data_IF_168112375596
#
_entry.id   IF_168112375596
#
_cell.length_a   1.000
_cell.length_b   1.000
_cell.length_c   1.000
_cell.angle_alpha   90.00
_cell.angle_beta   90.00
_cell.angle_gamma   90.00
#
_symmetry.space_group_name_H-M   'P 1'
#
loop_
_entity.id
_entity.type
_entity.pdbx_description
1 polymer ?
#
# COMPACT_ATOMS: atom_id res chain seq x y z
N UNK A 1 12.28 -14.33 11.17
CA UNK A 1 12.00 -12.90 9.99
C UNK A 1 10.58 -13.27 8.89
N UNK A 2 9.39 -12.30 9.26
CA UNK A 2 8.24 -12.52 8.17
C UNK A 2 9.11 -12.33 6.52
N UNK A 3 8.66 -12.87 5.69
CA UNK A 3 9.01 -12.94 4.05
C UNK A 3 7.69 -13.23 3.18
N UNK A 4 7.18 -12.52 2.50
CA UNK A 4 6.36 -12.86 1.42
C UNK A 4 6.76 -13.18 0.11
N UNK A 5 6.00 -13.48 -0.69
CA UNK A 5 5.64 -13.55 -2.71
C UNK A 5 4.47 -13.46 -2.58
N UNK A 6 4.45 -12.46 -4.07
CA UNK A 6 3.45 -12.54 -4.52
C UNK A 6 3.45 -12.88 -6.04
N UNK A 7 2.65 -13.44 -6.79
CA UNK A 7 2.47 -14.44 -8.09
C UNK A 7 1.36 -13.67 -9.01
N UNK A 8 0.99 -13.42 -9.90
CA UNK A 8 -0.57 -14.08 -10.98
C UNK A 8 -0.18 -12.33 -11.40
N UNK A 9 -1.28 -12.55 -12.76
CA UNK A 9 -1.61 -11.59 -13.25
C UNK A 9 -2.80 -10.77 -13.06
N UNK A 10 -3.56 -9.61 -13.69
CA UNK A 10 -4.69 -9.00 -13.35
C UNK A 10 -5.37 -9.27 -13.92
N UNK A 11 -5.50 -9.95 -15.32
CA UNK A 11 -6.66 -10.75 -15.87
C UNK A 11 -6.05 -12.11 -16.17
N UNK A 12 -5.06 -12.71 -15.05
CA UNK A 12 -5.27 -14.39 -15.09
C UNK A 12 -5.87 -14.46 -14.48
N UNK A 13 -5.55 -16.34 -13.69
CA UNK A 13 -6.68 -17.00 -13.68
C UNK A 13 -6.87 -16.90 -12.14
N UNK A 14 -5.92 -16.71 -11.22
CA UNK A 14 -5.79 -15.71 -9.81
C UNK A 14 -4.38 -15.36 -9.49
N UNK A 15 -5.04 -14.69 -8.31
CA UNK A 15 -3.45 -14.12 -7.75
C UNK A 15 -2.82 -15.37 -6.58
N UNK A 16 -1.66 -15.48 -6.43
CA UNK A 16 -1.37 -16.36 -5.58
C UNK A 16 0.03 -15.53 -4.23
N UNK A 17 -0.36 -16.09 -2.92
CA UNK A 17 0.71 -15.47 -1.82
C UNK A 17 1.38 -16.86 -1.12
N UNK A 18 2.83 -16.50 -0.73
CA UNK A 18 3.37 -17.25 0.00
C UNK A 18 3.80 -16.27 0.94
N UNK A 19 3.65 -16.53 2.73
CA UNK A 19 3.97 -15.89 3.84
C UNK A 19 4.28 -16.70 4.46
N UNK A 20 5.58 -16.47 5.07
CA UNK A 20 6.28 -17.34 5.80
C UNK A 20 6.97 -16.60 7.07
N UNK A 21 7.25 -17.05 7.77
CA UNK A 21 7.38 -17.29 9.32
C UNK A 21 6.71 -16.16 10.17
N UNK A 22 5.48 -16.80 10.11
CA UNK A 22 4.61 -16.49 11.33
C UNK A 22 4.53 -18.23 12.29
N UNK A 23 4.92 -17.50 13.23
CA UNK A 23 5.35 -18.49 14.68
C UNK A 23 4.03 -19.65 14.67
N UNK A 24 4.11 -20.68 14.95
CA UNK A 24 2.77 -21.98 15.23
C UNK A 24 1.78 -21.65 16.43
N UNK A 25 0.39 -21.48 16.62
CA UNK A 25 -0.80 -21.29 17.93
C UNK A 25 -1.15 -19.90 17.18
N UNK A 26 -0.91 -19.31 16.53
CA UNK A 26 -1.92 -18.21 16.25
C UNK A 26 -3.12 -18.48 15.46
N UNK A 27 -4.25 -17.59 15.65
CA UNK A 27 -5.57 -17.79 15.29
C UNK A 27 -5.77 -17.10 13.60
N UNK A 28 -6.14 -18.00 12.90
CA UNK A 28 -5.87 -17.14 11.18
C UNK A 28 -7.21 -17.56 10.95
N UNK A 29 -7.89 -16.48 11.03
CA UNK A 29 -9.93 -16.21 9.99
C UNK A 29 -9.47 -15.88 8.83
N UNK A 30 -10.25 -16.81 7.98
CA UNK A 30 -10.41 -16.71 6.68
C UNK A 30 -11.29 -15.25 7.05
N UNK A 31 -12.54 -15.15 7.70
CA UNK A 31 -13.63 -14.22 8.03
C UNK A 31 -12.91 -12.72 7.58
N UNK A 32 -11.52 -12.52 8.65
CA UNK A 32 -10.74 -11.71 8.79
C UNK A 32 -10.51 -10.71 7.78
N UNK A 33 -9.48 -11.72 6.94
CA UNK A 33 -8.86 -11.94 6.04
C UNK A 33 -9.71 -11.68 4.99
N UNK A 34 -10.77 -11.85 4.88
CA UNK A 34 -11.91 -11.66 3.77
C UNK A 34 -12.87 -10.09 4.16
N UNK A 35 -12.66 -9.87 5.26
CA UNK A 35 -13.34 -8.59 5.57
C UNK A 35 -12.66 -6.95 4.90
N UNK A 36 -11.16 -7.61 4.76
CA UNK A 36 -10.03 -6.71 4.59
C UNK A 36 -9.57 -6.19 2.92
N UNK A 37 -10.42 -7.53 2.54
CA UNK A 37 -10.45 -7.42 0.64
C UNK A 37 -11.76 -7.19 0.66
N UNK A 38 -13.12 -7.34 1.12
CA UNK A 38 -13.87 -6.38 1.11
C UNK A 38 -13.92 -5.07 0.91
N UNK A 39 -13.46 -4.41 2.19
CA UNK A 39 -12.92 -3.00 2.67
C UNK A 39 -11.91 -2.10 1.25
N UNK A 40 -11.07 -3.03 0.86
CA UNK A 40 -10.11 -2.93 -0.10
C UNK A 40 -11.23 -2.41 -1.71
N UNK A 41 -12.02 -3.16 -1.75
CA UNK A 41 -12.93 -3.16 -2.82
C UNK A 41 -14.46 -2.13 -2.62
N UNK A 42 -14.53 -1.62 -1.48
CA UNK A 42 -15.44 -0.18 -1.37
C UNK A 42 -14.91 0.70 -1.89
N UNK A 43 -15.59 1.86 -2.17
CA UNK A 43 -14.93 3.50 -1.80
C UNK A 43 -15.71 4.29 -3.39
N UNK A 44 -15.42 5.24 -3.56
CA UNK A 44 -15.94 6.04 -4.53
C UNK A 44 -15.38 6.56 -5.55
N UNK A 45 -15.53 6.54 -6.72
CA UNK A 45 -14.78 5.99 -7.79
C UNK A 45 -14.00 4.34 -8.44
N UNK A 46 -14.51 3.75 -7.47
CA UNK A 46 -13.61 2.23 -7.53
C UNK A 46 -14.54 2.32 -9.13
N UNK A 47 -13.79 1.44 -10.18
CA UNK A 47 -13.79 0.82 -11.70
C UNK A 47 -15.06 0.12 -11.84
N UNK A 48 -15.48 -0.29 -12.88
CA UNK A 48 -16.86 -1.06 -13.02
C UNK A 48 -16.10 -2.45 -13.10
N UNK A 49 -14.87 -3.07 -12.82
CA UNK A 49 -14.15 -4.58 -12.73
C UNK A 49 -14.59 -4.66 -11.06
N UNK A 50 -14.73 -4.02 -9.93
CA UNK A 50 -14.95 -3.87 -8.56
C UNK A 50 -16.68 -4.46 -8.31
N UNK A 51 -17.21 -4.42 -9.14
CA UNK A 51 -18.73 -4.96 -8.76
C UNK A 51 -19.09 -6.46 -9.61
N UNK A 52 -17.55 -6.94 -10.43
CA UNK A 52 -17.33 -8.14 -10.27
C UNK A 52 -16.82 -9.13 -9.70
N UNK A 53 -15.74 -8.70 -9.10
CA UNK A 53 -14.80 -9.17 -8.58
C UNK A 53 -15.64 -9.26 -7.08
N UNK A 54 -15.53 -10.49 -6.32
CA UNK A 54 -15.99 -10.30 -4.65
C UNK A 54 -14.36 -10.92 -4.55
N UNK A 55 -13.25 -10.55 -4.14
CA UNK A 55 -12.35 -11.17 -3.56
C UNK A 55 -12.55 -11.78 -2.11
N UNK A 56 -12.13 -12.99 -2.13
CA UNK A 56 -12.46 -13.90 -1.00
C UNK A 56 -11.10 -14.77 -0.99
N UNK A 57 -10.46 -14.86 0.41
CA UNK A 57 -8.89 -15.92 0.01
C UNK A 57 -9.52 -17.08 0.04
N UNK A 58 -8.81 -18.20 -0.28
CA UNK A 58 -8.52 -19.74 -0.07
C UNK A 58 -7.41 -19.64 0.45
N UNK A 59 -7.28 -20.60 1.55
CA UNK A 59 -5.72 -20.64 2.13
C UNK A 59 -5.44 -22.42 2.20
N UNK A 60 -4.41 -22.42 1.55
CA UNK A 60 -4.01 -23.86 0.36
C UNK A 60 -2.97 -24.54 1.52
N UNK A 61 -2.51 -23.69 2.52
CA UNK A 61 -1.62 -24.38 3.48
C UNK A 61 -0.79 -23.64 4.63
N UNK A 62 -0.13 -24.06 5.33
CA UNK A 62 0.08 -23.58 6.65
C UNK A 62 -1.00 -23.23 7.74
N UNK A 63 -2.18 -23.05 7.64
CA UNK A 63 -3.11 -23.02 8.73
C UNK A 63 -4.13 -24.16 8.79
N UNK A 64 -4.27 -25.00 9.98
CA UNK A 64 -5.06 -26.07 9.75
C UNK A 64 -5.87 -26.11 11.39
N UNK A 65 -7.60 -26.01 10.84
CA UNK A 65 -8.72 -25.94 12.08
C UNK A 65 -8.30 -24.23 12.63
N UNK A 66 -7.98 -23.17 11.36
CA UNK A 66 -8.00 -21.72 11.50
C UNK A 66 -6.88 -21.30 12.63
N UNK A 67 -5.88 -22.63 12.60
CA UNK A 67 -4.57 -22.27 13.73
C UNK A 67 -3.39 -22.08 12.33
N UNK A 68 -2.34 -21.56 12.50
CA UNK A 68 -1.19 -21.18 12.08
C UNK A 68 -0.20 -22.48 12.67
N UNK A 69 0.25 -23.39 11.67
CA UNK A 69 1.15 -24.75 12.15
C UNK A 69 3.04 -24.25 11.94
N UNK A 70 3.37 -22.62 12.18
CA UNK A 70 4.70 -22.49 11.74
C UNK A 70 5.20 -22.33 10.38
N UNK A 71 4.53 -23.59 9.26
CA UNK A 71 5.19 -23.52 7.92
C UNK A 71 4.79 -22.37 6.88
N UNK A 72 4.99 -22.32 6.04
CA UNK A 72 4.18 -21.21 5.18
C UNK A 72 3.35 -21.45 4.64
N UNK A 73 2.56 -20.24 4.23
CA UNK A 73 0.83 -20.00 4.63
C UNK A 73 1.23 -19.75 3.14
N UNK A 74 0.27 -20.93 2.14
CA UNK A 74 0.21 -20.27 0.57
C UNK A 74 -1.50 -20.11 0.39
N UNK A 75 -1.57 -18.63 -0.04
CA UNK A 75 -3.00 -17.90 -0.03
C UNK A 75 -3.36 -18.07 -1.49
N UNK A 76 -4.66 -17.81 -2.11
CA UNK A 76 -5.10 -17.77 -3.38
C UNK A 76 -6.20 -17.08 -3.46
N UNK A 77 -6.16 -16.12 -4.67
CA UNK A 77 -7.56 -15.18 -4.80
C UNK A 77 -7.62 -15.54 -6.36
N UNK A 78 -8.90 -16.10 -6.44
CA UNK A 78 -9.71 -16.38 -7.81
C UNK A 78 -9.85 -14.95 -8.42
N UNK A 79 -9.55 -14.66 -9.83
CA UNK A 79 -9.78 -13.78 -10.56
C UNK A 79 -11.76 -13.91 -11.00
N UNK A 80 -12.67 -13.50 -10.86
CA UNK A 80 -13.31 -13.76 -11.31
C UNK A 80 -13.90 -13.29 -12.97
N UNK A 81 -12.95 -12.31 -13.10
CA UNK A 81 -12.92 -12.23 -14.44
C UNK A 81 -12.25 -12.31 -15.46
N UNK A 82 -11.79 -13.74 -15.50
CA UNK A 82 -11.02 -14.02 -15.82
C UNK A 82 -11.59 -15.03 -16.88
N UNK A 83 -13.07 -15.66 -16.85
CA UNK A 83 -13.60 -15.84 -17.63
C UNK A 83 -14.10 -15.43 -18.67
N UNK A 84 -13.79 -14.06 -18.25
CA UNK A 84 -13.99 -13.63 -19.87
C UNK A 84 -12.92 -12.78 -20.89
N UNK A 85 -11.66 -13.36 -20.24
CA UNK A 85 -10.49 -13.04 -21.07
C UNK A 85 -9.38 -14.81 -21.14
N UNK A 86 -9.56 -15.68 -20.55
CA UNK A 86 -9.35 -16.83 -21.15
C UNK A 86 -8.72 -17.43 -22.25
N UNK A 87 -10.28 -17.08 -23.68
CA UNK A 87 -10.41 -17.44 -24.67
C UNK A 87 -10.47 -16.54 -25.61
N UNK A 88 -9.82 -14.83 -25.19
CA UNK A 88 -10.00 -14.46 -26.14
C UNK A 88 -8.15 -14.09 -26.94
N UNK A 89 -8.42 -13.95 -27.94
CA UNK A 89 -7.26 -13.32 -28.72
C UNK A 89 -7.62 -12.15 -28.75
N UNK A 90 -5.78 -11.32 -28.52
CA UNK A 90 -5.82 -10.06 -27.92
C UNK A 90 -4.69 -9.28 -28.62
N UNK A 91 -5.13 -8.52 -29.73
CA UNK A 91 -3.94 -7.64 -30.36
C UNK A 91 -3.11 -7.66 -28.95
N UNK A 92 -1.81 -7.26 -29.62
CA UNK A 92 -0.23 -6.81 -28.66
C UNK A 92 -0.71 -5.36 -27.98
N UNK A 93 -0.51 -5.16 -27.11
CA UNK A 93 -0.50 -3.54 -26.83
C UNK A 93 0.90 -2.89 -27.13
N UNK A 94 0.85 -1.94 -27.90
CA UNK A 94 1.70 -0.84 -28.47
C UNK A 94 2.14 0.49 -28.02
N UNK A 95 0.96 1.20 -27.43
CA UNK A 95 0.97 2.43 -26.81
C UNK A 95 1.62 2.20 -25.43
N UNK A 96 2.89 2.80 -24.81
CA UNK A 96 2.72 2.70 -23.31
C UNK A 96 1.69 4.15 -22.71
N UNK A 97 1.13 3.72 -21.78
CA UNK A 97 0.55 4.67 -20.84
C UNK A 97 1.83 5.41 -20.01
N UNK A 98 1.68 6.67 -20.13
CA UNK A 98 2.61 7.49 -19.33
C UNK A 98 2.69 7.38 -17.75
N UNK A 99 3.80 7.22 -16.90
CA UNK A 99 3.57 7.33 -15.42
C UNK A 99 3.42 5.67 -15.16
N UNK A 100 3.18 4.57 -15.94
CA UNK A 100 3.54 3.26 -15.48
C UNK A 100 4.33 2.72 -15.60
N UNK A 101 4.91 1.29 -15.50
CA UNK A 101 5.63 0.40 -15.96
C UNK A 101 5.71 0.20 -17.46
N UNK A 102 4.93 0.15 -18.25
CA UNK A 102 5.10 -0.31 -19.25
C UNK A 102 5.70 0.13 -20.72
N UNK A 103 6.65 1.36 -20.75
CA UNK A 103 7.57 1.55 -21.51
C UNK A 103 8.88 0.63 -20.96
N UNK A 104 9.21 1.07 -19.39
CA UNK A 104 10.43 0.68 -19.21
C UNK A 104 10.41 -0.86 -18.65
N UNK A 105 9.45 -1.59 -18.43
CA UNK A 105 9.20 -2.32 -18.38
C UNK A 105 9.44 -3.76 -19.51
N UNK A 106 8.56 -3.28 -20.56
CA UNK A 106 8.82 -3.74 -22.24
C UNK A 106 10.04 -3.57 -22.58
N UNK A 107 11.34 -2.43 -22.05
CA UNK A 107 12.54 -2.11 -22.51
C UNK A 107 13.20 -3.22 -21.90
N UNK A 108 12.63 -3.69 -20.47
CA UNK A 108 13.90 -4.58 -19.72
C UNK A 108 13.26 -6.23 -19.70
N UNK A 109 12.30 -6.01 -19.89
CA UNK A 109 12.33 -7.43 -20.06
C UNK A 109 12.28 -8.61 -21.82
N UNK A 110 12.58 -7.30 -22.88
CA UNK A 110 12.32 -7.40 -24.39
C UNK A 110 11.22 -7.98 -24.86
N UNK A 111 10.15 -7.52 -24.55
CA UNK A 111 8.52 -7.63 -24.63
C UNK A 111 8.40 -6.71 -25.99
N UNK A 112 7.38 -7.89 -26.60
CA UNK A 112 6.81 -7.07 -27.66
C UNK A 112 5.69 -6.53 -27.34
N UNK A 113 4.72 -7.39 -26.63
CA UNK A 113 3.36 -7.13 -25.93
C UNK A 113 3.41 -6.31 -24.65
N UNK A 114 3.05 -4.61 -24.13
CA UNK A 114 2.90 -4.18 -22.96
C UNK A 114 2.01 -5.19 -22.10
N UNK A 115 1.48 -5.60 -22.47
CA UNK A 115 0.10 -6.17 -21.62
C UNK A 115 0.83 -6.86 -20.22
N UNK A 116 2.52 -7.78 -21.08
CA UNK A 116 2.79 -8.76 -19.95
C UNK A 116 3.24 -8.15 -18.99
N UNK A 117 3.57 -6.74 -19.06
CA UNK A 117 4.08 -5.81 -17.88
C UNK A 117 2.92 -5.31 -17.24
N UNK A 118 1.96 -4.76 -17.97
CA UNK A 118 0.83 -4.10 -17.36
C UNK A 118 -0.02 -5.20 -16.40
N UNK A 119 0.10 -6.32 -16.68
CA UNK A 119 -1.12 -7.31 -16.24
C UNK A 119 0.14 -7.68 -14.48
N UNK A 120 1.12 -8.35 -14.69
CA UNK A 120 1.94 -7.92 -13.43
C UNK A 120 2.33 -6.53 -12.80
N UNK A 121 2.21 -5.75 -13.15
CA UNK A 121 2.66 -4.18 -12.50
C UNK A 121 1.21 -3.61 -11.77
N UNK A 122 0.04 -4.23 -12.00
CA UNK A 122 -0.92 -3.94 -11.89
C UNK A 122 -1.69 -3.71 -10.56
N UNK A 123 -2.29 -2.50 -10.00
CA UNK A 123 -2.40 -2.72 -8.41
C UNK A 123 -3.60 -3.84 -8.17
N UNK A 124 -4.30 -4.68 -9.21
CA UNK A 124 -4.82 -5.59 -8.69
C UNK A 124 -4.21 -6.66 -7.67
N UNK A 125 -2.29 -6.58 -7.79
CA UNK A 125 -1.66 -7.08 -7.30
C UNK A 125 -1.64 -7.10 -5.55
N UNK A 126 -1.76 -5.69 -5.20
CA UNK A 126 -2.34 -5.22 -3.75
C UNK A 126 -3.47 -5.91 -3.48
N UNK A 127 -4.33 -6.80 -3.89
CA UNK A 127 -5.27 -7.85 -3.14
C UNK A 127 -4.71 -8.98 -2.57
N UNK A 128 -3.50 -9.33 -3.20
CA UNK A 128 -3.07 -10.52 -2.37
C UNK A 128 -1.75 -9.98 -1.10
N UNK A 129 -1.18 -8.56 -1.49
CA UNK A 129 -0.57 -7.78 -0.40
C UNK A 129 -2.20 -7.57 1.23
N UNK A 130 -2.84 -7.38 0.55
CA UNK A 130 -3.84 -7.33 1.47
C UNK A 130 -4.67 -8.14 2.15
N UNK A 131 -4.55 -9.85 1.73
CA UNK A 131 -4.90 -10.92 2.09
C UNK A 131 -3.33 -11.13 3.31
N UNK A 132 -1.97 -11.01 2.42
CA UNK A 132 -1.33 -11.18 3.22
C UNK A 132 -1.19 -10.36 5.04
N UNK A 133 -1.62 -8.79 4.46
CA UNK A 133 -1.24 -8.34 5.71
C UNK A 133 -2.05 -8.28 6.60
N UNK A 134 -3.82 -8.99 6.59
CA UNK A 134 -4.56 -8.93 7.21
C UNK A 134 -4.12 -9.47 8.29
N UNK A 135 -3.40 -10.96 7.52
CA UNK A 135 -2.90 -12.04 8.51
C UNK A 135 -2.03 -11.39 9.81
N UNK A 136 -1.25 -10.75 8.91
CA UNK A 136 -0.23 -10.30 9.97
C UNK A 136 -0.96 -8.88 11.08
N UNK A 137 -2.23 -8.14 10.58
CA UNK A 137 -2.13 -7.38 11.38
C UNK A 137 -3.94 -8.20 12.46
N UNK A 138 -4.22 -9.55 12.29
CA UNK A 138 -4.82 -10.38 13.11
C UNK A 138 -3.97 -10.96 14.36
N UNK A 139 -2.19 -11.26 13.81
CA UNK A 139 -1.40 -11.54 14.92
C UNK A 139 -1.01 -10.60 15.89
N UNK A 140 -0.87 -9.49 15.60
CA UNK A 140 -0.82 -8.16 15.99
C UNK A 140 -1.54 -7.90 16.98
N UNK A 141 -3.16 -8.04 16.72
CA UNK A 141 -4.44 -7.95 17.74
C UNK A 141 -3.76 -8.92 18.79
N UNK A 142 -3.84 -10.12 18.43
CA UNK A 142 -3.21 -10.88 19.42
C UNK A 142 -2.04 -10.82 20.04
N UNK A 143 -1.11 -9.80 20.10
CA UNK A 143 -0.15 -9.05 20.80
C UNK A 143 -0.37 -8.02 21.33
N UNK A 144 -1.69 -7.55 21.08
CA UNK A 144 -2.11 -6.00 21.90
C UNK A 144 -2.05 -4.94 21.06
N UNK A 145 -1.05 -5.04 19.56
CA UNK A 145 -0.99 -4.08 18.70
C UNK A 145 -1.85 -3.76 17.70
N UNK A 146 -2.15 -2.73 17.54
CA UNK A 146 -3.26 -2.00 16.63
C UNK A 146 -3.18 -1.63 15.38
N UNK A 147 -3.66 -1.91 14.28
CA UNK A 147 -2.50 -0.69 13.33
C UNK A 147 -4.19 -0.46 12.56
N UNK A 148 -4.22 0.87 12.38
CA UNK A 148 -5.48 1.84 11.34
C UNK A 148 -4.43 2.59 10.48
N UNK A 149 -5.24 2.44 9.11
CA UNK A 149 -4.53 3.12 8.00
C UNK A 149 -5.75 4.00 7.73
N UNK A 150 -5.59 5.35 7.49
CA UNK A 150 -6.83 6.08 6.79
C UNK A 150 -6.34 7.35 6.19
N UNK A 151 -7.50 7.97 4.99
CA UNK A 151 -7.04 8.96 3.96
C UNK A 151 -7.02 10.25 5.04
N UNK A 152 -5.68 10.56 4.70
CA UNK A 152 -5.62 11.87 5.29
C UNK A 152 -5.79 13.39 4.46
N UNK A 153 -5.97 13.36 3.32
CA UNK A 153 -6.11 14.13 1.85
C UNK A 153 -6.34 13.34 0.81
N UNK A 154 -7.10 13.88 0.61
CA UNK A 154 -7.28 13.92 -1.78
C UNK A 154 -7.93 15.01 -1.78
N UNK A 155 -6.88 15.16 -3.04
CA UNK A 155 -7.03 16.68 -3.57
C UNK A 155 -6.18 17.72 -2.99
N UNK A 156 -7.11 18.34 -2.85
CA UNK A 156 -6.83 19.56 -2.10
C UNK A 156 -7.38 19.92 -0.84
N UNK A 157 -8.50 18.65 -0.70
CA UNK A 157 -9.04 18.28 0.89
C UNK A 157 -8.56 17.30 1.97
N UNK A 158 -7.96 18.02 3.23
CA UNK A 158 -7.22 17.74 4.48
C UNK A 158 -7.94 17.27 5.34
N UNK A 159 -7.69 16.43 5.93
CA UNK A 159 -8.11 15.94 7.33
C UNK A 159 -7.25 16.49 8.71
N UNK A 160 -7.87 17.63 8.97
CA UNK A 160 -7.03 18.18 10.36
C UNK A 160 -7.48 17.24 11.59
N UNK A 161 -6.23 16.68 11.42
CA UNK A 161 -6.12 15.78 12.95
C UNK A 161 -5.90 16.26 14.11
N UNK A 162 -6.36 16.73 15.50
CA UNK A 162 -5.35 16.56 16.02
C UNK A 162 -4.64 15.39 17.04
N UNK A 163 -3.36 15.86 17.73
CA UNK A 163 -2.87 14.61 18.30
C UNK A 163 -3.53 14.03 19.11
N UNK A 164 -4.63 14.45 19.57
CA UNK A 164 -4.93 13.98 20.80
C UNK A 164 -6.34 12.98 20.45
N UNK A 165 -6.48 13.33 19.28
CA UNK A 165 -7.80 12.67 18.62
C UNK A 165 -7.09 10.99 18.69
N UNK A 166 -7.58 10.00 18.81
CA UNK A 166 -7.83 8.83 18.87
C UNK A 166 -8.15 8.36 17.38
N UNK A 167 -7.52 8.02 16.93
CA UNK A 167 -8.28 7.25 15.18
C UNK A 167 -9.43 6.37 15.59
N UNK A 168 -10.63 7.09 15.17
CA UNK A 168 -11.61 5.80 15.46
C UNK A 168 -11.76 4.70 14.55
N UNK A 169 -11.50 3.68 14.17
CA UNK A 169 -11.63 2.75 13.34
C UNK A 169 -12.62 2.34 12.71
N UNK A 170 -13.73 2.77 13.15
CA UNK A 170 -15.07 2.32 13.03
C UNK A 170 -15.67 3.49 11.87
N UNK A 171 -15.62 4.56 12.45
CA UNK A 171 -15.43 5.77 11.13
C UNK A 171 -14.68 5.56 9.84
N UNK A 172 -13.42 5.48 10.24
CA UNK A 172 -12.55 5.11 9.05
C UNK A 172 -13.44 3.80 7.75
N UNK A 173 -13.66 2.57 8.74
CA UNK A 173 -14.78 1.98 8.19
C UNK A 173 -15.77 1.81 7.56
N UNK A 174 -16.81 2.96 7.73
CA UNK A 174 -17.65 3.06 7.54
C UNK A 174 -18.03 4.64 6.11
N UNK A 175 -16.68 4.89 6.46
CA UNK A 175 -16.53 5.92 5.37
C UNK A 175 -16.31 5.39 3.88
N UNK A 176 -16.72 5.86 2.83
CA UNK A 176 -16.32 5.42 1.41
C UNK A 176 -15.46 6.08 1.21
N UNK A 177 -14.50 6.97 1.40
CA UNK A 177 -13.25 7.18 1.25
C UNK A 177 -12.04 7.02 2.17
N UNK A 178 -12.58 6.23 3.11
CA UNK A 178 -11.75 6.05 4.10
C UNK A 178 -11.27 6.84 5.25
N UNK A 179 -11.70 8.75 5.35
CA UNK A 179 -11.10 9.49 5.90
C UNK A 179 -12.24 9.44 7.78
N UNK A 180 -11.42 9.63 8.71
CA UNK A 180 -12.07 9.03 9.85
C UNK A 180 -13.00 10.35 10.12
N UNK A 181 -13.48 11.32 9.52
CA UNK A 181 -14.61 12.76 9.83
C UNK A 181 -15.42 12.65 8.66
N UNK A 182 -16.53 12.75 8.65
CA UNK A 182 -17.85 12.47 8.04
C UNK A 182 -17.89 13.69 7.05
N UNK A 183 -17.26 15.16 7.49
CA UNK A 183 -18.10 16.15 6.45
C UNK A 183 -16.27 16.49 6.36
N UNK A 184 -15.12 15.92 6.05
CA UNK A 184 -14.28 16.04 5.11
C UNK A 184 -14.34 14.69 4.33
N UNK A 185 -15.02 13.73 4.56
CA UNK A 185 -15.23 12.35 3.66
C UNK A 185 -16.03 12.86 2.75
N UNK A 186 -17.14 13.72 3.09
CA UNK A 186 -17.91 14.16 1.75
C UNK A 186 -17.58 15.23 1.24
N UNK A 187 -16.37 15.95 1.31
CA UNK A 187 -15.56 17.13 0.84
C UNK A 187 -14.64 15.59 -0.60
N UNK A 188 -13.91 14.95 0.61
CA UNK A 188 -13.52 14.41 -0.75
C UNK A 188 -14.37 13.57 -1.54
N UNK A 189 -15.41 13.25 -1.46
CA UNK A 189 -16.00 12.37 -2.32
C UNK A 189 -16.48 13.17 -3.15
N UNK A 190 -16.73 14.65 -3.05
CA UNK A 190 -17.33 15.56 -4.36
C UNK A 190 -16.04 15.85 -4.83
N UNK A 191 -15.29 16.05 -4.67
CA UNK A 191 -14.00 16.50 -5.28
C UNK A 191 -13.43 15.26 -6.36
N UNK A 192 -13.34 13.96 -5.61
CA UNK A 192 -13.36 12.74 -6.73
C UNK A 192 -14.52 12.46 -7.66
N UNK A 193 -15.70 12.86 -7.27
CA UNK A 193 -16.84 13.11 -8.56
C UNK A 193 -16.41 13.82 -9.60
N UNK A 194 -16.06 15.31 -8.88
CA UNK A 194 -15.75 16.36 -10.30
C UNK A 194 -14.35 16.05 -10.62
N UNK A 195 -13.19 15.40 -10.61
CA UNK A 195 -12.20 14.97 -10.99
C UNK A 195 -12.64 14.07 -12.19
N UNK A 196 -13.65 13.38 -11.96
CA UNK A 196 -14.42 11.73 -12.57
C UNK A 196 -15.07 12.26 -14.09
N UNK A 197 -15.69 13.44 -13.32
CA UNK A 197 -16.70 14.23 -14.42
C UNK A 197 -15.48 14.87 -15.49
N UNK A 198 -14.49 15.24 -14.88
CA UNK A 198 -13.50 16.18 -15.79
C UNK A 198 -12.50 15.51 -16.72
N UNK A 199 -12.77 13.70 -16.19
CA UNK A 199 -11.95 13.04 -17.12
C UNK A 199 -10.17 12.81 -16.26
N UNK A 200 -10.30 13.11 -15.47
CA UNK A 200 -9.03 13.27 -14.80
C UNK A 200 -8.58 12.64 -13.29
N UNK A 201 -8.04 12.46 -12.70
CA UNK A 201 -7.24 11.82 -11.16
C UNK A 201 -6.79 13.13 -10.20
N UNK A 202 -6.77 12.19 -8.91
CA UNK A 202 -6.27 12.94 -7.78
C UNK A 202 -5.21 11.67 -7.24
N UNK A 203 -4.16 13.17 -6.48
CA UNK A 203 -3.42 12.26 -5.39
C UNK A 203 -3.96 12.35 -4.08
N UNK A 204 -3.57 11.75 -3.44
CA UNK A 204 -3.59 11.87 -2.11
C UNK A 204 -2.82 11.00 -0.99
N UNK A 205 -3.18 11.09 0.33
CA UNK A 205 -2.02 11.00 1.25
C UNK A 205 -2.79 9.77 2.57
N UNK A 206 -2.01 8.72 2.48
CA UNK A 206 -3.03 7.83 3.84
C UNK A 206 -1.77 8.13 5.05
N UNK A 207 -2.52 8.04 6.12
CA UNK A 207 -1.43 7.90 7.40
C UNK A 207 -1.74 6.74 8.10
N UNK A 208 -1.24 6.20 8.44
CA UNK A 208 -0.81 4.53 9.50
C UNK A 208 -0.61 4.88 10.41
N UNK A 209 -1.54 4.48 11.86
CA UNK A 209 -1.30 4.71 13.16
C UNK A 209 -0.85 3.26 13.82
N UNK A 210 -0.15 3.18 14.78
CA UNK A 210 -0.10 1.80 15.31
C UNK A 210 -0.09 1.85 17.35
N UNK A 211 -0.99 1.65 17.49
CA UNK A 211 -1.35 1.43 18.82
C UNK A 211 -0.53 0.24 19.59
N UNK A 212 0.00 0.41 20.98
CA UNK A 212 0.15 -0.51 21.89
C UNK A 212 1.54 -1.51 21.43
N UNK A 213 2.23 -0.67 20.64
CA UNK A 213 3.69 -0.73 20.47
C UNK A 213 4.31 -0.99 21.46
N UNK A 214 5.28 -2.09 21.33
CA UNK A 214 6.24 -1.70 23.06
C UNK A 214 7.74 -1.04 22.16
N UNK A 215 8.08 -0.21 23.83
CA UNK A 215 9.82 -0.02 23.22
C UNK A 215 10.43 -0.72 23.00
N UNK A 216 11.88 -0.15 22.09
CA UNK A 216 12.76 -1.19 21.67
C UNK A 216 12.31 -1.95 20.35
N UNK A 217 11.23 -2.05 19.58
CA UNK A 217 11.61 -2.83 18.52
C UNK A 217 12.36 -2.21 17.65
N UNK A 218 13.01 -2.82 17.00
CA UNK A 218 14.02 -2.04 15.87
C UNK A 218 15.40 -2.05 16.35
N UNK A 219 16.47 -1.50 15.77
CA UNK A 219 17.55 -1.18 15.92
C UNK A 219 18.61 0.03 15.65
N UNK A 220 19.06 0.41 16.63
CA UNK A 220 20.12 1.68 16.07
C UNK A 220 21.83 1.10 15.59
N UNK A 221 21.92 -0.14 15.97
CA UNK A 221 23.28 -0.43 15.65
C UNK A 221 23.62 -0.67 13.94
N UNK A 222 22.70 -0.88 13.19
CA UNK A 222 22.61 -1.04 11.72
C UNK A 222 21.63 -0.61 10.74
N UNK A 223 22.17 0.29 9.99
CA UNK A 223 21.92 0.70 9.00
C UNK A 223 19.89 0.01 8.66
N UNK A 224 20.37 -1.54 8.43
CA UNK A 224 19.24 -2.20 7.33
C UNK A 224 18.60 -2.96 8.35
N UNK A 225 18.93 -2.90 9.69
CA UNK A 225 17.96 -2.55 11.25
C UNK A 225 16.97 -1.68 11.77
N UNK A 226 16.91 -0.94 11.23
CA UNK A 226 16.21 0.23 11.49
C UNK A 226 14.44 0.38 11.21
N UNK A 227 13.86 0.17 11.98
CA UNK A 227 12.47 -0.05 12.30
C UNK A 227 11.62 1.02 10.77
N UNK A 228 12.18 2.24 11.09
CA UNK A 228 11.81 3.67 10.36
C UNK A 228 11.96 3.24 8.35
N UNK A 229 13.04 2.79 8.78
CA UNK A 229 13.74 2.48 7.20
C UNK A 229 13.34 1.55 6.78
N UNK A 230 13.08 0.04 7.43
CA UNK A 230 12.45 -0.97 6.80
C UNK A 230 10.64 -0.91 6.61
N UNK A 231 9.89 0.26 7.59
CA UNK A 231 8.51 0.82 7.03
C UNK A 231 8.45 1.31 5.61
N UNK A 232 9.19 2.29 5.95
CA UNK A 232 9.78 3.28 4.48
C UNK A 232 9.73 2.57 3.70
N UNK A 233 10.55 1.29 3.27
CA UNK A 233 10.96 0.83 2.11
C UNK A 233 9.39 -0.36 1.75
N UNK A 234 8.92 -0.79 3.31
CA UNK A 234 7.41 -1.84 2.79
C UNK A 234 6.41 -0.58 2.01
N UNK A 235 6.10 0.39 2.55
CA UNK A 235 5.34 1.62 1.93
C UNK A 235 5.50 2.28 0.75
N UNK A 236 7.39 2.74 0.41
CA UNK A 236 7.40 2.73 -0.95
C UNK A 236 7.33 1.89 -1.89
N UNK A 237 7.16 0.39 -1.64
CA UNK A 237 7.13 -0.63 -2.57
C UNK A 237 5.44 -0.81 -2.83
N UNK A 238 4.96 -0.11 -2.23
CA UNK A 238 3.32 0.02 -2.67
C UNK A 238 3.33 0.87 -4.40
N UNK A 239 2.15 0.64 -5.09
CA UNK A 239 1.79 0.84 -6.21
C UNK A 239 1.89 2.38 -6.47
N UNK A 240 1.95 3.42 -6.96
CA UNK A 240 1.47 4.73 -7.17
C UNK A 240 2.42 5.77 -5.39
N UNK A 241 2.78 5.11 -4.90
CA UNK A 241 2.99 5.74 -3.45
C UNK A 241 4.84 6.22 -4.26
N UNK A 242 4.80 7.50 -3.79
CA UNK A 242 5.70 8.70 -4.00
C UNK A 242 7.13 9.29 -3.27
N UNK A 243 5.74 9.42 -1.66
CA UNK A 243 6.31 9.62 -0.63
C UNK A 243 6.28 8.67 0.56
N UNK A 244 6.88 8.90 1.89
CA UNK A 244 6.86 8.04 2.68
C UNK A 244 7.45 9.12 3.81
N UNK A 245 6.95 9.23 4.92
CA UNK A 245 7.06 10.58 6.39
C UNK A 245 6.98 10.11 6.87
N UNK A 246 7.47 10.34 8.10
CA UNK A 246 7.31 9.94 9.21
C UNK A 246 7.10 10.60 10.87
N UNK A 247 6.11 10.95 11.39
CA UNK A 247 5.71 11.93 12.47
C UNK A 247 5.63 12.83 11.55
N UNK A 248 6.08 14.32 11.33
CA UNK A 248 5.44 15.56 11.16
C UNK A 248 6.13 15.38 10.07
N UNK A 249 7.25 14.48 9.31
CA UNK A 249 7.54 14.67 7.92
C UNK A 249 8.42 15.55 7.76
N UNK A 250 8.47 16.37 6.42
CA UNK A 250 9.08 17.09 5.83
C UNK A 250 8.42 18.83 6.22
N UNK A 251 7.75 18.93 7.07
CA UNK A 251 7.13 19.82 7.87
C UNK A 251 8.02 20.70 9.30
N UNK A 252 9.06 19.40 9.33
CA UNK A 252 10.46 19.66 10.76
C UNK A 252 11.33 20.52 9.87
N UNK A 253 11.41 20.37 8.57
CA UNK A 253 12.87 21.12 7.71
C UNK A 253 12.30 22.82 8.14
N UNK A 254 10.80 23.07 8.34
CA UNK A 254 11.01 24.91 8.29
C UNK A 254 10.86 24.79 9.83
N UNK A 255 11.22 24.68 10.75
CA UNK A 255 11.09 24.75 12.52
C UNK A 255 12.86 24.59 12.71
N UNK A 256 12.83 24.90 13.48
CA UNK A 256 13.99 25.00 15.10
C UNK A 256 13.77 23.65 16.00
N UNK A 257 14.82 23.19 16.03
CA UNK A 257 15.11 21.50 16.45
C UNK A 257 14.38 21.73 17.55
N UNK A 258 14.36 22.61 18.45
CA UNK A 258 13.67 22.65 19.70
C UNK A 258 12.33 23.02 19.59
N UNK A 259 11.30 22.91 18.61
CA UNK A 259 10.43 23.22 18.42
C UNK A 259 9.62 21.38 17.67
N UNK A 260 10.61 20.77 17.59
CA UNK A 260 10.36 19.44 16.73
C UNK A 260 10.88 18.39 17.68
N UNK A 261 11.94 18.34 18.22
CA UNK A 261 12.47 17.16 18.88
C UNK A 261 11.34 16.84 20.61
N UNK A 262 10.87 15.80 20.88
CA UNK A 262 9.74 15.56 21.57
C UNK A 262 10.86 15.40 23.08
N UNK A 263 10.50 16.38 24.14
CA UNK A 263 11.08 16.56 24.83
C UNK A 263 10.74 15.68 26.20
N UNK A 264 11.55 15.33 26.91
CA UNK A 264 11.40 13.79 27.87
C UNK A 264 10.32 15.00 29.47
N UNK A 265 9.37 14.66 29.80
CA UNK A 265 8.99 15.08 31.55
C UNK A 265 8.90 13.81 31.95
N UNK A 266 9.02 13.75 33.55
CA UNK A 266 8.58 13.12 34.40
C UNK A 266 7.19 13.07 34.88
N UNK A 267 6.75 12.15 35.11
CA UNK A 267 5.75 11.49 35.70
C UNK A 267 5.53 10.46 36.95
N UNK A 268 6.24 10.82 38.03
CA UNK A 268 6.53 10.26 39.20
C UNK A 268 7.86 9.58 39.02
N UNK A 269 8.32 8.32 38.59
CA UNK A 269 9.18 8.01 38.13
C UNK A 269 9.41 7.45 36.98
N UNK A 270 8.17 7.52 36.25
CA UNK A 270 8.64 7.02 34.55
C UNK A 270 8.66 8.50 33.68
N UNK A 271 9.32 8.35 32.90
CA UNK A 271 10.16 9.46 32.05
C UNK A 271 8.62 9.06 30.94
N UNK A 272 7.75 10.07 30.76
CA UNK A 272 7.14 10.70 29.65
C UNK A 272 7.68 11.34 28.66
N UNK A 273 7.08 11.80 27.52
CA UNK A 273 6.87 13.17 25.92
C UNK A 273 5.70 13.52 26.42
N UNK A 274 5.99 15.03 26.04
CA UNK A 274 5.08 15.98 25.54
C UNK A 274 4.50 16.31 24.86
N UNK A 275 5.57 15.61 23.58
CA UNK A 275 4.73 15.53 22.28
C UNK A 275 5.19 14.05 21.44
N UNK A 276 5.04 14.04 20.09
CA UNK A 276 5.15 13.20 19.80
C UNK A 276 5.40 13.37 18.18
N UNK A 277 6.32 14.44 17.76
CA UNK A 277 6.94 14.67 16.76
C UNK A 277 7.44 14.19 15.68
N UNK A 278 8.54 13.15 16.62
CA UNK A 278 8.85 12.03 15.72
C UNK A 278 8.29 11.11 15.50
N UNK A 279 6.69 10.80 15.59
CA UNK A 279 5.84 9.62 15.34
C UNK A 279 6.05 8.60 16.48
N UNK A 280 6.84 8.25 17.14
CA UNK A 280 7.39 7.10 17.65
C UNK A 280 8.54 6.66 17.53
N UNK A 281 9.66 7.01 16.81
CA UNK A 281 10.32 6.33 16.20
C UNK A 281 12.02 7.47 17.51
N UNK A 282 12.87 7.29 17.39
CA UNK A 282 14.03 7.29 18.11
C UNK A 282 15.64 6.53 17.39
N UNK A 283 16.13 6.80 16.68
CA UNK A 283 17.13 6.03 16.64
C UNK A 283 17.25 4.83 15.47
N UNK A 284 15.98 4.69 14.74
CA UNK A 284 15.54 3.91 14.44
C UNK A 284 14.64 2.63 15.09
N UNK A 285 14.40 2.86 16.32
CA UNK A 285 13.79 2.29 17.05
C UNK A 285 12.27 2.59 17.89
N UNK A 286 11.31 2.28 18.16
CA UNK A 286 9.80 2.22 18.86
C UNK A 286 10.34 2.90 20.04
N UNK A 287 9.87 3.69 20.51
CA UNK A 287 9.94 4.91 21.96
C UNK A 287 8.70 4.43 23.31
N UNK A 288 7.68 3.65 22.16
CA UNK A 288 6.60 3.16 23.37
C UNK A 288 5.26 4.11 23.26
N UNK A 289 6.10 5.21 22.71
CA UNK A 289 4.47 6.36 22.20
C UNK A 289 3.78 5.75 20.95
N UNK A 290 2.60 5.85 20.96
CA UNK A 290 1.45 5.92 19.46
C UNK A 290 2.85 6.06 18.34
N UNK A 291 3.17 4.85 17.52
CA UNK A 291 3.73 5.47 16.22
C UNK A 291 2.36 6.04 15.10
N UNK A 292 2.96 7.31 15.18
CA UNK A 292 2.11 8.45 14.48
C UNK A 292 2.41 8.72 13.18
N UNK A 293 1.66 8.74 12.29
CA UNK A 293 1.95 9.27 11.15
C UNK A 293 3.25 8.22 10.42
N UNK A 294 3.30 7.09 9.84
CA UNK A 294 3.50 6.69 8.85
C UNK A 294 2.71 6.93 7.71
N UNK A 295 2.98 8.79 7.01
CA UNK A 295 1.88 8.92 6.17
C UNK A 295 2.92 8.90 4.55
N UNK A 296 2.04 8.24 3.83
CA UNK A 296 2.66 8.25 2.16
C UNK A 296 1.87 9.06 1.58
N UNK A 297 2.07 9.57 0.85
CA UNK A 297 1.38 10.11 -0.58
C UNK A 297 1.63 9.40 -1.78
N UNK A 298 0.33 8.98 -1.88
CA UNK A 298 -0.08 7.94 -3.39
C UNK A 298 -0.63 8.94 -4.08
N UNK A 299 0.41 9.25 -5.08
CA UNK A 299 -0.26 10.20 -6.29
C UNK A 299 -0.36 9.11 -7.02
N UNK A 300 -1.98 8.76 -7.28
CA UNK A 300 -2.13 8.32 -8.24
C UNK A 300 -2.67 8.35 -9.48
N UNK A 301 -2.23 8.62 -10.59
CA UNK A 301 -2.58 8.97 -11.56
C UNK A 301 -3.47 7.62 -12.46
N UNK A 302 -4.42 7.45 -12.47
CA UNK A 302 -4.98 5.96 -12.91
C UNK A 302 -5.73 6.37 -14.56
N UNK A 303 -5.00 7.29 -15.06
CA UNK A 303 -5.68 7.39 -16.43
C UNK A 303 -4.33 7.41 -17.65
N UNK A 304 -4.15 6.15 -18.55
CA UNK A 304 -4.00 6.51 -19.78
C UNK A 304 -4.52 7.91 -20.09
N UNK A 305 -4.06 8.93 -20.36
CA UNK A 305 -4.80 10.14 -21.05
C UNK A 305 -3.94 10.19 -22.24
N UNK A 306 -4.15 10.06 -23.30
CA UNK A 306 -4.17 10.35 -24.93
C UNK A 306 -3.36 11.63 -24.71
N UNK A 307 -3.96 12.17 -24.15
CA UNK A 307 -3.68 13.80 -23.51
C UNK A 307 -1.92 14.30 -23.52
N UNK A 308 -1.61 13.26 -22.62
CA UNK A 308 -0.49 13.25 -21.77
C UNK A 308 0.64 12.74 -23.06
N UNK A 309 0.15 12.48 -24.06
CA UNK A 309 0.92 12.33 -24.92
C UNK A 309 1.27 13.55 -26.12
N UNK A 310 2.16 14.40 -26.38
CA UNK A 310 2.35 15.65 -27.02
C UNK A 310 2.02 15.29 -28.41
N UNK A 311 0.88 16.23 -29.33
CA UNK A 311 0.83 15.68 -30.76
C UNK A 311 1.47 15.19 -31.39
N UNK A 312 2.95 16.01 -30.81
CA UNK A 312 3.56 16.14 -31.48
C UNK A 312 4.74 14.67 -31.80
N UNK A 313 4.48 13.68 -30.79
CA UNK A 313 5.03 12.43 -30.98
C UNK A 313 4.47 11.99 -32.13
N UNK A 314 5.36 11.24 -33.20
CA UNK A 314 4.30 10.45 -34.25
C UNK A 314 4.05 9.09 -33.45
N UNK A 315 3.05 8.39 -33.74
CA UNK A 315 2.68 7.05 -32.89
C UNK A 315 3.27 6.45 -33.21
N UNK A 316 4.34 6.01 -34.20
CA UNK A 316 5.44 4.96 -34.84
C UNK A 316 6.79 5.16 -33.73
N UNK A 317 7.03 6.44 -32.90
CA UNK A 317 7.70 6.66 -32.07
C UNK A 317 7.39 6.29 -30.80
N UNK A 318 5.86 6.08 -30.52
CA UNK A 318 5.60 5.37 -29.19
C UNK A 318 5.24 3.92 -28.87
N UNK A 319 5.70 3.21 -30.33
CA UNK A 319 5.61 1.73 -30.39
C UNK A 319 6.91 1.22 -29.77
N UNK A 320 6.92 0.27 -29.18
CA UNK A 320 7.67 -0.07 -28.26
C UNK A 320 8.22 -1.00 -29.10
N UNK A 321 9.38 -0.61 -29.96
CA UNK A 321 10.35 -2.18 -30.54
C UNK A 321 11.36 -2.22 -29.70
N UNK A 322 11.49 -3.89 -29.79
CA UNK A 322 12.63 -4.81 -28.94
C UNK A 322 14.18 -4.10 -29.59
N UNK A 323 14.87 -3.20 -28.77
CA UNK A 323 15.32 -2.76 -28.86
C UNK A 323 17.20 -3.96 -28.57
N UNK A 324 17.52 -4.76 -29.23
CA UNK A 324 18.68 -6.23 -29.10
C UNK A 324 19.83 -5.39 -28.38
N UNK A 325 19.87 -4.37 -27.50
CA UNK A 325 20.85 -3.31 -27.51
C UNK A 325 21.26 -3.60 -25.47
N UNK A 326 20.26 -3.61 -24.38
CA UNK A 326 19.97 -3.74 -23.04
C UNK A 326 20.31 -5.23 -22.65
N UNK A 327 20.33 -6.00 -23.32
CA UNK A 327 20.62 -7.26 -22.59
C UNK A 327 22.01 -7.75 -21.78
N UNK A 328 23.16 -6.72 -22.09
CA UNK A 328 24.46 -6.70 -21.47
C UNK A 328 25.02 -6.53 -20.28
N UNK A 329 24.23 -5.54 -19.76
CA UNK A 329 24.64 -4.67 -18.68
C UNK A 329 24.06 -4.75 -17.02
N UNK A 330 23.26 -6.17 -17.27
CA UNK A 330 22.75 -5.99 -15.59
C UNK A 330 22.61 -7.73 -15.32
N UNK A 331 23.97 -8.41 -15.57
CA UNK A 331 24.17 -9.70 -15.60
C UNK A 331 25.22 -9.68 -13.70
N UNK A 332 25.14 -8.82 -13.29
CA UNK A 332 26.05 -9.09 -11.95
C UNK A 332 24.81 -8.92 -11.05
N UNK A 333 25.04 -10.29 -9.88
CA UNK A 333 23.83 -10.07 -8.54
C UNK A 333 24.46 -8.64 -7.62
N UNK A 334 23.74 -7.95 -7.65
CA UNK A 334 24.17 -7.40 -5.73
C UNK A 334 23.09 -8.01 -5.02
#
# INVERSE_FOLDING_TARGET
MIRYLTAGESHGPELTGILEGIPAGFNISKKYIDSFLQRRQKGVGSGGRMNIEQDEVLISSGVVNGVSTGAPIALRILNKDWKNWKDKDIDPYVVPRPGHADLVGTAKYNHEDIRLVLERASARETAMRTAIGAIAAEVLEELGIEVTGYVSAIGGITYQNNIEDKINRDKVTESDVGCPEAATSKLMEEEILSARKNKDTLGGSITCVATGVPATIGSFVHWDKKLDAILAKQFMSVQSVKAVEIGKGVDIAKKFGTEVQDQYSLDGKKITKISNNLGGFEGGMTNGEEMLDVGFRAIETKRSCPELIPPSIPPELLEVKPSGVIGSLWSEPF
#
